data_IF_480897995815
#
_entry.id   IF_480897995815
#
_cell.length_a   1.000
_cell.length_b   1.000
_cell.length_c   1.000
_cell.angle_alpha   90.00
_cell.angle_beta   90.00
_cell.angle_gamma   90.00
#
_symmetry.space_group_name_H-M   'P 1'
#
loop_
_entity.id
_entity.type
_entity.pdbx_description
1 polymer ?
#
# COMPACT_ATOMS: atom_id res chain seq x y z
N UNK A 1 -20.32 -15.26 -0.65
CA UNK A 1 -19.31 -14.17 -0.37
C UNK A 1 -17.89 -15.08 -0.22
N UNK A 2 -17.82 -15.94 0.13
CA UNK A 2 -16.06 -16.32 -0.02
C UNK A 2 -15.84 -16.46 -1.58
N UNK A 3 -16.12 -16.91 -2.78
CA UNK A 3 -15.98 -16.52 -3.80
C UNK A 3 -15.62 -15.15 -4.17
N UNK A 4 -15.70 -13.88 -3.50
CA UNK A 4 -15.85 -12.74 -3.28
C UNK A 4 -14.51 -12.27 -2.96
N UNK A 5 -14.73 -12.94 -1.56
CA UNK A 5 -13.44 -12.41 -0.97
C UNK A 5 -11.79 -13.60 -1.49
N UNK A 6 -12.37 -14.12 -2.07
CA UNK A 6 -11.28 -15.20 -2.82
C UNK A 6 -10.77 -14.48 -3.55
N UNK A 7 -11.41 -13.98 -4.63
CA UNK A 7 -11.62 -13.03 -6.16
C UNK A 7 -10.26 -11.86 -5.82
N UNK A 8 -10.88 -11.40 -4.21
CA UNK A 8 -10.26 -9.63 -4.19
C UNK A 8 -8.97 -9.99 -3.49
N UNK A 9 -8.86 -11.14 -2.96
CA UNK A 9 -7.35 -11.26 -2.26
C UNK A 9 -6.28 -12.12 -3.41
N UNK A 10 -7.23 -12.54 -4.38
CA UNK A 10 -6.33 -12.74 -5.79
C UNK A 10 -5.70 -11.49 -6.50
N UNK A 11 -6.86 -10.70 -6.52
CA UNK A 11 -6.60 -9.75 -7.78
C UNK A 11 -5.39 -8.56 -6.28
N UNK A 12 -5.91 -7.97 -5.09
CA UNK A 12 -4.40 -7.50 -4.55
C UNK A 12 -2.84 -8.31 -4.12
N UNK A 13 -2.94 -9.48 -4.52
CA UNK A 13 -1.58 -10.60 -4.42
C UNK A 13 -1.23 -10.58 -5.55
N UNK A 14 -1.80 -10.64 -6.66
CA UNK A 14 -1.55 -10.48 -8.28
C UNK A 14 -0.54 -8.94 -8.15
N UNK A 15 -1.35 -7.93 -7.61
CA UNK A 15 -1.07 -6.51 -7.82
C UNK A 15 0.07 -6.30 -6.96
N UNK A 16 0.19 -6.86 -5.81
CA UNK A 16 1.35 -7.22 -4.57
C UNK A 16 2.83 -7.50 -5.09
N UNK A 17 2.04 -8.44 -6.27
CA UNK A 17 4.17 -8.97 -7.04
C UNK A 17 3.87 -8.51 -7.79
N UNK A 18 2.99 -7.51 -8.60
CA UNK A 18 3.43 -6.53 -9.60
C UNK A 18 4.27 -4.78 -9.22
N UNK A 19 3.82 -4.51 -7.64
CA UNK A 19 4.29 -3.76 -6.81
C UNK A 19 6.06 -4.14 -6.59
N UNK A 20 5.97 -5.76 -6.20
CA UNK A 20 7.54 -5.92 -5.91
C UNK A 20 8.06 -6.13 -6.78
N UNK A 21 7.42 -6.31 -8.13
CA UNK A 21 8.49 -6.15 -8.99
C UNK A 21 9.04 -4.79 -10.25
N UNK A 22 8.15 -3.44 -9.54
CA UNK A 22 8.20 -2.36 -9.71
C UNK A 22 9.05 -1.56 -8.68
N UNK A 23 9.26 -2.40 -7.51
CA UNK A 23 10.23 -1.70 -6.39
C UNK A 23 11.71 -2.35 -6.87
N UNK A 24 11.82 -3.33 -7.21
CA UNK A 24 12.97 -4.30 -7.45
C UNK A 24 13.61 -2.97 -8.47
N UNK A 25 12.88 -3.00 -9.52
CA UNK A 25 13.60 -2.84 -10.91
C UNK A 25 13.23 -1.30 -11.09
N UNK A 26 13.27 -0.52 -10.13
CA UNK A 26 12.36 0.91 -9.82
C UNK A 26 13.71 1.63 -10.17
N UNK A 27 14.59 2.83 -11.41
CA UNK A 27 15.17 3.16 -11.73
C UNK A 27 15.85 4.50 -10.83
N UNK A 28 14.56 4.94 -10.44
CA UNK A 28 14.89 6.07 -9.43
C UNK A 28 14.15 5.79 -7.69
N UNK A 29 15.14 6.28 -7.29
CA UNK A 29 14.77 6.42 -5.63
C UNK A 29 13.49 6.63 -5.21
N UNK A 30 12.58 8.17 -6.42
CA UNK A 30 11.21 7.93 -5.80
C UNK A 30 10.67 7.06 -6.14
N UNK A 31 10.36 6.57 -7.69
CA UNK A 31 9.90 5.33 -7.99
C UNK A 31 9.29 4.19 -6.71
N UNK A 32 10.84 4.22 -6.21
CA UNK A 32 10.87 3.20 -5.07
C UNK A 32 10.09 3.16 -4.11
N UNK A 33 10.26 4.23 -3.26
CA UNK A 33 9.57 5.06 -2.35
C UNK A 33 8.33 4.83 -2.51
N UNK A 34 7.71 5.06 -3.40
CA UNK A 34 6.03 5.36 -4.03
C UNK A 34 5.80 3.36 -4.24
N UNK A 35 6.47 2.62 -4.74
CA UNK A 35 6.16 1.32 -4.85
C UNK A 35 6.41 0.59 -3.67
N UNK A 36 6.90 1.69 -2.61
CA UNK A 36 6.75 0.92 -0.87
C UNK A 36 5.34 1.10 -0.79
N UNK A 37 4.84 2.59 -0.79
CA UNK A 37 3.70 3.49 -0.45
C UNK A 37 2.65 2.64 -0.72
N UNK A 38 2.75 2.42 -1.98
CA UNK A 38 1.45 1.52 -2.77
C UNK A 38 1.47 -0.31 -2.20
N UNK A 39 2.84 -0.81 -1.72
CA UNK A 39 3.06 -1.70 -0.85
C UNK A 39 1.83 -2.14 0.67
N UNK A 40 1.95 -1.00 0.95
CA UNK A 40 1.82 -0.55 2.35
C UNK A 40 0.13 -0.69 1.81
N UNK A 41 -0.57 0.23 1.50
CA UNK A 41 -1.68 0.29 1.19
C UNK A 41 -2.79 -1.29 0.33
N UNK A 42 -1.76 -1.83 0.19
CA UNK A 42 -2.25 -3.56 -0.28
C UNK A 42 -2.21 -4.34 0.52
N UNK A 43 -1.39 -4.51 2.16
CA UNK A 43 -1.40 -4.53 3.16
C UNK A 43 -2.46 -4.44 3.51
N UNK A 44 -2.88 -3.30 3.80
CA UNK A 44 -4.34 -2.59 4.86
C UNK A 44 -5.14 -2.87 3.17
N UNK A 45 -5.68 -2.93 2.12
CA UNK A 45 -6.61 -3.79 1.97
C UNK A 45 -6.98 -5.18 2.17
N UNK A 46 -5.85 -5.52 1.85
CA UNK A 46 -5.91 -7.47 2.30
C UNK A 46 -6.53 -7.69 3.44
N UNK A 47 -5.79 -6.61 4.74
CA UNK A 47 -6.59 -6.96 6.05
C UNK A 47 -8.01 -6.58 6.52
N UNK A 48 -8.26 -5.48 5.85
CA UNK A 48 -9.68 -5.25 5.84
C UNK A 48 -10.51 -6.29 4.91
N UNK A 49 -10.04 -6.71 3.75
CA UNK A 49 -10.81 -8.13 3.26
C UNK A 49 -11.00 -9.17 4.69
N UNK A 50 -9.82 -9.55 5.19
CA UNK A 50 -9.46 -10.19 6.45
C UNK A 50 -10.72 -10.13 7.20
N UNK A 51 -11.02 -8.85 7.47
CA UNK A 51 -11.89 -8.35 8.86
C UNK A 51 -12.95 -8.56 8.56
N UNK A 52 -13.57 -7.97 7.33
CA UNK A 52 -14.71 -8.72 6.30
C UNK A 52 -15.27 -9.52 6.50
N UNK A 53 -14.32 -10.64 6.33
CA UNK A 53 -14.88 -12.13 6.00
C UNK A 53 -14.66 -12.89 7.67
N UNK A 54 -13.69 -12.26 8.38
CA UNK A 54 -14.08 -13.13 9.85
C UNK A 54 -15.11 -12.65 10.74
N UNK A 55 -15.91 -11.33 10.16
CA UNK A 55 -16.86 -10.65 10.88
C UNK A 55 -16.62 -10.18 12.15
N UNK A 56 -15.33 -9.78 12.69
CA UNK A 56 -14.19 -9.48 13.32
C UNK A 56 -13.55 -8.05 13.19
N UNK A 57 -14.12 -7.09 14.24
CA UNK A 57 -13.92 -5.43 13.54
C UNK A 57 -12.15 -4.94 14.85
N UNK A 58 -11.49 -6.02 15.10
CA UNK A 58 -10.73 -5.97 16.00
C UNK A 58 -9.30 -5.68 15.29
N UNK A 59 -9.24 -5.34 13.80
CA UNK A 59 -8.80 -5.01 13.02
C UNK A 59 -8.81 -3.56 12.82
N UNK A 60 -9.72 -3.16 12.83
CA UNK A 60 -10.06 -1.69 12.36
C UNK A 60 -8.98 -0.74 12.97
N UNK A 61 -9.04 -0.48 14.13
CA UNK A 61 -8.11 0.24 14.74
C UNK A 61 -6.66 0.31 14.24
N UNK A 62 -6.16 -0.96 13.32
CA UNK A 62 -4.72 -1.11 12.90
C UNK A 62 -5.21 -0.70 11.54
N UNK A 63 -6.12 -0.81 10.94
CA UNK A 63 -6.48 -0.63 9.39
C UNK A 63 -6.23 1.49 9.87
N UNK A 64 -6.55 2.09 10.64
CA UNK A 64 -6.52 3.43 10.97
C UNK A 64 -5.32 4.15 10.81
N UNK A 65 -4.69 3.14 12.04
CA UNK A 65 -3.37 3.84 11.84
C UNK A 65 -2.29 3.63 11.06
N UNK A 66 -2.55 2.74 10.24
CA UNK A 66 -1.89 1.57 8.98
C UNK A 66 -2.33 3.17 7.84
N UNK A 67 -3.58 3.53 7.88
CA UNK A 67 -3.79 4.76 6.95
C UNK A 67 -3.29 5.73 6.83
N UNK A 68 -3.29 6.22 8.18
CA UNK A 68 -2.19 7.58 8.46
C UNK A 68 -1.10 7.24 8.15
N UNK A 69 -0.28 5.80 8.43
CA UNK A 69 1.10 6.02 7.64
C UNK A 69 1.28 6.16 6.41
N UNK A 70 0.64 5.43 5.76
CA UNK A 70 0.63 5.43 4.08
C UNK A 70 0.56 6.62 3.84
N UNK A 71 -0.48 7.41 4.24
CA UNK A 71 -0.33 8.90 4.05
C UNK A 71 0.72 9.94 4.20
N UNK A 72 0.88 9.63 5.13
CA UNK A 72 2.27 10.08 5.84
C UNK A 72 3.34 9.78 5.06
N UNK A 73 3.68 8.73 4.34
CA UNK A 73 4.77 8.01 3.39
C UNK A 73 4.35 8.98 2.36
N UNK A 74 3.40 9.03 1.65
CA UNK A 74 3.25 9.75 0.62
C UNK A 74 3.47 11.36 0.36
N UNK A 75 3.03 11.74 1.67
CA UNK A 75 3.00 13.38 1.36
C UNK A 75 5.00 13.63 2.02
N UNK A 76 5.50 12.50 2.38
CA UNK A 76 7.15 12.72 2.63
C UNK A 76 7.64 12.83 1.49
N UNK A 77 6.88 11.64 0.42
CA UNK A 77 7.88 11.29 -0.97
C UNK A 77 7.44 12.50 -1.21
N UNK A 78 6.64 12.80 -1.77
CA UNK A 78 6.09 14.21 -2.11
C UNK A 78 6.97 15.62 -1.62
N UNK A 79 7.56 15.48 -0.57
CA UNK A 79 8.41 16.88 0.09
C UNK A 79 9.82 16.68 -0.63
N UNK A 80 9.82 15.20 -0.62
CA UNK A 80 11.05 14.89 -0.81
C UNK A 80 11.62 15.32 -2.58
N UNK A 81 10.76 15.35 -3.31
CA UNK A 81 10.69 15.36 -4.42
C UNK A 81 10.56 17.31 -4.71
N UNK A 82 9.59 18.13 -4.30
CA UNK A 82 10.04 19.50 -3.77
C UNK A 82 11.20 19.93 -3.58
N UNK A 83 11.98 19.22 -2.69
CA UNK A 83 13.58 19.59 -2.29
C UNK A 83 14.11 19.15 -3.45
N UNK A 84 14.00 18.38 -4.16
CA UNK A 84 15.18 18.11 -4.90
C UNK A 84 15.03 19.31 -6.81
N UNK A 85 13.82 19.35 -6.56
CA UNK A 85 13.48 20.56 -7.98
C UNK A 85 14.01 21.68 -7.48
N UNK A 86 13.45 22.04 -5.80
CA UNK A 86 13.88 23.46 -5.60
C UNK A 86 15.57 23.68 -5.42
N UNK A 87 16.34 22.66 -5.41
CA UNK A 87 18.13 22.91 -5.83
C UNK A 87 18.14 22.50 -7.61
N UNK A 88 17.45 22.83 -8.00
CA UNK A 88 17.83 22.82 -9.65
C UNK A 88 17.45 24.57 -9.95
#
# INVERSE_FOLDING_TARGET
MTILYGATLAVIAAAGLLTLLRLVRGPLALDRIMALDVLVTMTIAATAVGAVARDDTTSIPVLVVLALLAFIGSVTAAHLVEKREGMR
#
